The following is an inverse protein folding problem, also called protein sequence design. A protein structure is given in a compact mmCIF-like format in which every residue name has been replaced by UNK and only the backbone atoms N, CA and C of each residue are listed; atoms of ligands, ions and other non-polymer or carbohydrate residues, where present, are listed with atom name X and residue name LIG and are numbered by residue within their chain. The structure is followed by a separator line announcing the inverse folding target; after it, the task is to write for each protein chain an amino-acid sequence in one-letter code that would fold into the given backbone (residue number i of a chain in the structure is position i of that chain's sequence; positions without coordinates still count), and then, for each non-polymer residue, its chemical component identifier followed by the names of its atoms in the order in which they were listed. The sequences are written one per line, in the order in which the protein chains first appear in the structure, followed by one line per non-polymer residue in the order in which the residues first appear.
data_IF_516749519477
#
_entry.id   IF_516749519477
#
_cell.length_a   1.000
_cell.length_b   1.000
_cell.length_c   1.000
_cell.angle_alpha   90.00
_cell.angle_beta   90.00
_cell.angle_gamma   90.00
#
_symmetry.space_group_name_H-M   'P 1'
#
loop_
_entity.id
_entity.type
_entity.pdbx_description
1 polymer ?
#
# COMPACT_ATOMS: atom_id res chain seq x y z
N UNK A 1 68.74 -15.68 3.81
CA UNK A 1 67.69 -16.36 3.55
C UNK A 1 66.43 -15.56 4.35
N UNK A 2 65.59 -14.71 3.37
CA UNK A 2 64.80 -14.21 4.34
C UNK A 2 63.46 -14.47 3.79
N UNK A 3 62.31 -15.15 4.96
CA UNK A 3 61.11 -16.17 4.54
C UNK A 3 60.10 -14.83 3.87
N UNK A 4 59.51 -15.54 2.48
CA UNK A 4 58.49 -14.66 2.20
C UNK A 4 56.81 -15.32 2.62
N UNK A 5 55.93 -14.35 3.53
CA UNK A 5 54.99 -14.94 4.10
C UNK A 5 53.92 -14.32 2.95
N UNK A 6 53.27 -16.02 2.23
CA UNK A 6 52.34 -15.21 1.09
C UNK A 6 50.78 -14.96 1.80
N UNK A 7 50.31 -13.96 1.79
CA UNK A 7 48.93 -13.27 1.97
C UNK A 7 47.82 -13.98 0.58
N UNK A 8 47.29 -14.68 1.61
CA UNK A 8 45.97 -15.43 0.64
C UNK A 8 45.11 -14.70 0.65
N UNK A 9 44.67 -13.80 -0.93
CA UNK A 9 43.80 -13.23 -1.09
C UNK A 9 41.94 -13.66 -0.88
N UNK A 10 41.59 -13.19 -0.14
CA UNK A 10 40.54 -13.11 0.36
C UNK A 10 39.28 -12.78 -1.01
N UNK A 11 38.51 -13.34 -1.53
CA UNK A 11 37.63 -13.29 -2.36
C UNK A 11 36.50 -12.44 -2.19
N UNK A 12 36.72 -11.39 -2.09
CA UNK A 12 35.13 -10.25 -1.70
C UNK A 12 34.27 -10.48 -2.94
N UNK A 13 32.86 -10.64 -2.97
CA UNK A 13 32.12 -11.19 -3.75
C UNK A 13 31.49 -9.68 -4.13
N UNK A 14 31.34 -9.14 -5.11
CA UNK A 14 31.45 -7.58 -5.87
C UNK A 14 30.03 -7.58 -5.79
N UNK A 15 29.66 -6.47 -5.45
CA UNK A 15 28.17 -6.21 -5.64
C UNK A 15 27.34 -5.34 -6.70
N UNK A 16 27.93 -5.52 -8.32
CA UNK A 16 27.83 -5.26 -9.03
C UNK A 16 27.26 -6.41 -10.30
N UNK A 17 26.63 -7.08 -9.75
CA UNK A 17 25.71 -8.34 -11.12
C UNK A 17 24.52 -8.01 -11.84
N UNK A 18 23.94 -7.48 -12.55
CA UNK A 18 22.72 -8.00 -13.54
C UNK A 18 21.62 -7.37 -12.50
N UNK A 19 20.99 -6.09 -12.91
CA UNK A 19 19.85 -5.53 -13.08
C UNK A 19 19.38 -5.83 -14.43
N UNK A 20 18.91 -6.98 -14.96
CA UNK A 20 17.86 -7.14 -16.23
C UNK A 20 16.62 -7.81 -16.07
N UNK A 21 15.48 -6.67 -16.26
CA UNK A 21 13.99 -7.02 -16.82
C UNK A 21 13.38 -7.92 -16.47
N UNK A 22 12.03 -7.64 -16.02
CA UNK A 22 10.68 -8.63 -15.97
C UNK A 22 9.80 -9.02 -17.23
N UNK A 23 9.11 -9.71 -16.88
CA UNK A 23 7.67 -9.64 -16.24
C UNK A 23 7.04 -11.42 -15.33
N UNK A 24 6.94 -11.01 -14.42
CA UNK A 24 6.21 -11.73 -13.54
C UNK A 24 4.61 -11.90 -14.13
N UNK A 25 4.07 -12.81 -14.99
CA UNK A 25 2.69 -12.68 -15.00
C UNK A 25 2.41 -13.79 -14.60
N UNK A 26 2.93 -13.77 -13.10
CA UNK A 26 2.08 -14.86 -12.29
C UNK A 26 0.32 -14.80 -12.39
N UNK A 27 -0.21 -15.26 -12.46
CA UNK A 27 -1.83 -15.09 -12.14
C UNK A 27 -2.03 -15.61 -10.48
N UNK A 28 -2.35 -14.74 -9.69
CA UNK A 28 -2.60 -15.37 -8.26
C UNK A 28 -3.89 -16.55 -8.45
N UNK A 29 -4.02 -17.47 -8.55
CA UNK A 29 -4.97 -18.39 -8.96
C UNK A 29 -5.51 -18.59 -7.25
N UNK A 30 -6.55 -18.14 -6.80
CA UNK A 30 -7.49 -17.78 -5.68
C UNK A 30 -7.18 -19.66 -5.26
N UNK A 31 -6.83 -20.03 -3.86
CA UNK A 31 -6.97 -20.79 -3.26
C UNK A 31 -7.42 -20.81 -1.84
N UNK A 32 -8.83 -20.93 -1.79
CA UNK A 32 -10.03 -20.80 -0.85
C UNK A 32 -9.42 -21.76 0.28
N UNK A 33 -8.99 -21.07 1.39
CA UNK A 33 -9.37 -22.11 2.79
C UNK A 33 -10.28 -21.36 3.11
N UNK A 34 -11.12 -22.37 3.27
CA UNK A 34 -12.93 -22.01 4.38
C UNK A 34 -12.27 -22.34 5.70
N UNK A 35 -11.71 -21.39 6.47
CA UNK A 35 -11.36 -21.50 7.60
C UNK A 35 -12.11 -20.75 8.29
N UNK A 36 -12.96 -21.36 9.37
CA UNK A 36 -14.49 -21.07 9.81
C UNK A 36 -13.64 -20.14 11.12
N UNK A 37 -14.17 -18.77 10.76
CA UNK A 37 -13.55 -18.32 11.58
C UNK A 37 -15.27 -16.84 12.05
N UNK A 38 -15.39 -16.96 13.18
CA UNK A 38 -16.37 -16.13 13.65
C UNK A 38 -16.10 -15.23 13.31
N UNK A 39 -17.44 -13.88 13.06
CA UNK A 39 -17.63 -13.04 11.80
C UNK A 39 -16.77 -12.37 12.47
N UNK A 40 -15.48 -11.56 12.19
CA UNK A 40 -14.70 -10.59 12.01
C UNK A 40 -15.85 -9.39 11.51
N UNK A 41 -15.38 -8.39 11.90
CA UNK A 41 -15.65 -7.18 10.80
C UNK A 41 -15.66 -7.06 9.92
N UNK A 42 -16.86 -7.02 9.10
CA UNK A 42 -16.74 -7.47 7.88
C UNK A 42 -16.03 -6.39 6.80
N UNK A 43 -14.83 -6.62 6.38
CA UNK A 43 -13.82 -5.42 5.93
C UNK A 43 -13.98 -6.15 4.28
N UNK A 44 -14.57 -4.51 3.50
CA UNK A 44 -14.85 -4.64 2.03
C UNK A 44 -13.29 -4.31 1.51
N UNK A 45 -13.04 -4.78 0.41
CA UNK A 45 -11.72 -4.31 0.00
C UNK A 45 -11.81 -2.74 -1.45
N UNK A 46 -11.11 -1.94 -0.84
CA UNK A 46 -11.00 -1.60 -2.23
C UNK A 46 -10.28 -1.16 -3.18
N UNK A 47 -10.03 -0.84 -4.42
CA UNK A 47 -9.16 -1.46 -5.38
C UNK A 47 -9.54 0.39 -5.75
N UNK A 48 -8.18 1.04 -5.77
CA UNK A 48 -8.06 2.64 -6.61
C UNK A 48 -6.81 2.86 -7.63
N UNK A 49 -7.52 2.94 -8.56
CA UNK A 49 -6.32 3.48 -9.89
C UNK A 49 -5.93 4.91 -9.65
N UNK A 50 -4.67 4.93 -10.07
CA UNK A 50 -3.65 6.32 -9.88
C UNK A 50 -2.80 6.00 -10.67
N UNK A 51 -2.36 7.66 -11.18
CA UNK A 51 -0.90 7.42 -12.00
C UNK A 51 -0.17 7.42 -11.31
N UNK A 52 0.81 6.65 -11.65
CA UNK A 52 2.42 6.01 -11.30
C UNK A 52 2.92 7.12 -10.54
N UNK A 53 3.43 8.35 -10.75
CA UNK A 53 4.17 9.07 -10.40
C UNK A 53 3.06 9.69 -8.71
N UNK A 54 2.17 9.79 -8.84
CA UNK A 54 1.59 10.11 -7.65
C UNK A 54 0.91 8.88 -6.79
N UNK A 55 1.27 7.83 -7.31
CA UNK A 55 1.54 6.64 -6.45
C UNK A 55 2.31 6.60 -5.24
N UNK A 56 3.84 6.95 -6.56
CA UNK A 56 5.11 7.32 -5.80
C UNK A 56 5.49 7.92 -4.36
N UNK A 57 4.89 8.94 -4.63
CA UNK A 57 4.57 10.31 -4.29
C UNK A 57 3.94 9.67 -2.77
N UNK A 58 3.16 9.47 -2.98
CA UNK A 58 2.28 9.23 -1.74
C UNK A 58 2.77 7.69 -0.90
N UNK A 59 3.42 7.23 -1.51
CA UNK A 59 4.18 6.03 -0.62
C UNK A 59 5.29 6.52 0.05
N UNK A 60 5.80 7.81 -0.52
CA UNK A 60 7.03 8.35 0.02
C UNK A 60 6.78 9.16 1.18
N UNK A 61 5.31 10.05 0.94
CA UNK A 61 4.51 10.60 2.27
C UNK A 61 3.76 9.76 3.15
N UNK A 62 3.62 8.74 3.04
CA UNK A 62 3.38 7.55 4.66
C UNK A 62 4.73 7.08 4.92
N UNK A 63 5.99 7.00 4.44
CA UNK A 63 7.16 6.72 5.18
C UNK A 63 7.94 8.25 5.57
N UNK A 64 7.62 9.21 5.72
CA UNK A 64 7.91 10.07 5.89
C UNK A 64 7.01 10.36 7.43
N UNK A 65 5.78 9.83 7.40
CA UNK A 65 4.27 10.53 8.35
C UNK A 65 5.19 9.12 9.47
N UNK A 66 5.06 8.23 9.29
CA UNK A 66 5.95 7.00 10.36
C UNK A 66 6.93 7.03 10.91
N UNK A 67 7.87 8.26 9.97
CA UNK A 67 9.59 8.78 10.44
C UNK A 67 9.39 9.43 11.87
N UNK A 68 7.82 10.24 12.03
CA UNK A 68 7.82 11.11 12.91
C UNK A 68 7.80 10.34 14.47
N UNK A 69 9.01 11.55 15.18
CA UNK A 69 8.95 10.49 16.69
C UNK A 69 7.45 10.65 17.34
N UNK A 70 6.89 9.18 18.06
CA UNK A 70 6.00 8.98 18.45
C UNK A 70 4.59 8.72 17.54
N UNK A 71 4.90 8.60 16.47
CA UNK A 71 3.89 8.43 15.35
C UNK A 71 4.10 6.66 15.40
N UNK A 72 2.75 6.58 15.02
CA UNK A 72 2.41 5.09 14.33
C UNK A 72 2.65 4.75 13.34
N UNK A 73 3.10 3.18 13.21
CA UNK A 73 3.69 2.34 12.48
C UNK A 73 1.75 1.95 11.78
N UNK A 74 1.12 2.04 10.68
CA UNK A 74 0.21 1.80 10.00
C UNK A 74 0.85 1.30 8.69
N UNK A 75 0.02 -0.09 8.35
CA UNK A 75 0.49 -0.31 6.81
C UNK A 75 0.15 1.01 6.24
N UNK A 76 0.33 0.99 4.65
CA UNK A 76 -0.13 1.86 3.82
C UNK A 76 -1.38 2.28 3.22
N UNK A 77 -1.96 0.67 3.90
CA UNK A 77 -3.56 0.88 3.49
C UNK A 77 -4.42 1.25 4.30
N UNK A 78 -3.98 1.24 5.36
CA UNK A 78 -4.53 1.57 7.13
C UNK A 78 -4.16 2.86 7.02
N UNK A 79 -2.61 3.96 6.53
CA UNK A 79 -3.00 5.07 6.70
C UNK A 79 -4.33 6.18 5.21
N UNK A 80 -3.95 4.75 4.35
CA UNK A 80 -5.06 5.98 3.20
C UNK A 80 -6.76 5.60 3.63
N UNK A 81 -6.73 4.09 4.42
CA UNK A 81 -8.44 4.27 4.94
C UNK A 81 -8.73 5.27 5.83
N UNK A 82 -7.34 5.31 6.90
CA UNK A 82 -7.44 6.58 7.83
C UNK A 82 -8.10 7.81 7.13
N UNK A 83 -7.12 8.38 5.96
CA UNK A 83 -7.53 9.55 5.56
C UNK A 83 -8.47 10.21 4.79
N UNK A 84 -9.51 8.34 4.03
CA UNK A 84 -10.15 8.53 3.62
C UNK A 84 -11.61 8.70 4.72
N UNK A 85 -11.44 8.63 5.59
CA UNK A 85 -12.47 9.12 7.01
C UNK A 85 -12.46 9.52 7.23
N UNK A 86 -11.04 10.79 7.71
CA UNK A 86 -11.52 12.15 7.87
C UNK A 86 -11.86 13.30 6.79
N UNK A 87 -11.49 12.20 5.40
CA UNK A 87 -12.48 13.14 4.81
C UNK A 87 -14.00 12.97 4.71
N UNK A 88 -14.19 12.15 4.90
CA UNK A 88 -15.56 11.73 4.77
C UNK A 88 -16.28 11.95 6.34
N UNK A 89 -15.65 12.25 7.64
CA UNK A 89 -15.99 12.50 8.64
C UNK A 89 -15.90 13.99 8.49
N UNK A 90 -15.07 15.27 7.73
CA UNK A 90 -15.37 16.34 7.55
C UNK A 90 -16.68 16.79 6.46
N UNK A 91 -17.35 16.04 5.44
CA UNK A 91 -18.73 16.05 4.96
C UNK A 91 -19.62 16.01 5.57
N UNK A 92 -19.37 14.90 6.51
CA UNK A 92 -20.46 14.34 7.63
C UNK A 92 -20.58 15.79 8.34
N UNK A 93 -19.60 16.11 9.10
CA UNK A 93 -19.85 17.26 10.43
C UNK A 93 -20.76 18.61 9.29
N UNK A 94 -20.25 19.14 8.08
CA UNK A 94 -20.90 19.85 6.64
C UNK A 94 -22.28 19.98 6.31
N UNK A 95 -22.36 19.04 6.10
CA UNK A 95 -23.46 18.35 5.63
C UNK A 95 -24.29 17.11 6.35
N UNK A 96 -23.54 16.91 7.45
CA UNK A 96 -25.03 15.74 7.61
C UNK A 96 -25.06 15.79 9.30
N UNK A 97 -24.60 17.44 10.08
CA UNK A 97 -24.33 17.77 11.80
C UNK A 97 -23.28 16.82 12.04
N UNK A 98 -22.38 15.88 11.77
CA UNK A 98 -21.77 15.60 12.22
C UNK A 98 -22.08 13.98 12.72
N UNK A 99 -22.98 13.57 11.99
CA UNK A 99 -23.41 12.51 12.17
C UNK A 99 -22.96 11.25 10.75
N UNK A 100 -22.33 10.37 10.98
CA UNK A 100 -22.56 9.38 9.93
C UNK A 100 -23.54 9.41 8.58
N UNK A 101 -22.89 9.46 7.51
CA UNK A 101 -23.35 9.44 6.12
C UNK A 101 -24.43 8.06 6.51
N UNK A 102 -26.24 7.64 5.73
CA UNK A 102 -26.05 6.39 5.30
C UNK A 102 -25.56 6.22 4.09
N UNK A 103 -25.09 4.49 3.95
CA UNK A 103 -24.60 3.70 2.87
C UNK A 103 -25.65 4.48 1.49
N UNK A 104 -24.45 4.74 0.26
CA UNK A 104 -25.53 5.17 -0.78
C UNK A 104 -25.86 3.56 -1.33
N UNK A 105 -27.29 4.18 -1.92
CA UNK A 105 -27.55 2.07 -2.62
C UNK A 105 -27.18 2.18 -3.90
N UNK A 106 -26.83 0.37 -3.47
CA UNK A 106 -26.33 0.12 -5.03
C UNK A 106 -27.02 0.56 -6.48
N UNK A 107 -26.25 0.95 -7.18
CA UNK A 107 -26.77 1.56 -8.71
C UNK A 107 -26.92 3.12 -8.83
N UNK A 108 -26.37 3.87 -7.69
CA UNK A 108 -26.29 5.24 -7.75
C UNK A 108 -25.04 5.71 -7.82
N UNK A 109 -24.11 5.03 -7.57
CA UNK A 109 -22.42 5.56 -7.74
C UNK A 109 -22.04 5.12 -9.53
N UNK A 110 -21.54 6.23 -10.49
CA UNK A 110 -21.27 5.78 -11.77
C UNK A 110 -20.15 4.33 -12.00
N UNK A 111 -20.72 4.01 -12.74
CA UNK A 111 -19.65 3.02 -13.08
C UNK A 111 -18.44 3.39 -13.66
N UNK A 112 -17.20 2.65 -13.13
CA UNK A 112 -16.37 3.74 -13.01
C UNK A 112 -15.44 4.03 -14.66
N UNK A 113 -16.10 4.12 -16.01
CA UNK A 113 -15.63 4.40 -17.08
C UNK A 113 -16.04 5.62 -17.81
N UNK A 114 -16.41 6.86 -16.44
CA UNK A 114 -16.59 8.26 -16.58
C UNK A 114 -14.98 8.59 -17.45
N UNK A 115 -15.09 8.99 -18.61
CA UNK A 115 -13.90 9.49 -19.10
C UNK A 115 -13.65 10.86 -18.10
N UNK A 116 -11.90 10.38 -17.87
CA UNK A 116 -11.46 11.76 -17.45
C UNK A 116 -11.58 13.12 -18.55
N UNK A 117 -12.34 14.22 -18.48
CA UNK A 117 -12.66 15.24 -19.54
C UNK A 117 -10.93 16.37 -19.03
#
# INVERSE_FOLDING_TARGET
MKPVRRLTKATVPDPAAGQEQLPATGQVAGNGTVASSQPAPARAKLTIRMDVEDLGRARTAWRISCAQPGSDYPTFGQWVAALLMQATEAIEADHNGGRPLAPTPAGVLPTGNAARR
#
